data_IF_704437996005
#
_entry.id   IF_704437996005
#
_cell.length_a   1.000
_cell.length_b   1.000
_cell.length_c   1.000
_cell.angle_alpha   90.00
_cell.angle_beta   90.00
_cell.angle_gamma   90.00
#
_symmetry.space_group_name_H-M   'P 1'
#
loop_
_entity.id
_entity.type
_entity.pdbx_description
1 polymer ?
#
# COMPACT_ATOMS: atom_id res chain seq x y z
N UNK A 1 55.14 60.77 33.26
CA UNK A 1 54.55 61.15 31.52
C UNK A 1 54.42 59.34 30.91
N UNK A 2 54.93 58.12 31.81
CA UNK A 2 54.62 56.39 31.51
C UNK A 2 54.10 55.85 31.87
N UNK A 3 53.63 56.59 33.18
CA UNK A 3 52.41 55.33 33.85
C UNK A 3 50.80 55.96 33.93
N UNK A 4 50.77 56.88 33.53
CA UNK A 4 49.41 56.67 33.14
C UNK A 4 48.86 55.98 31.90
N UNK A 5 49.94 55.34 30.63
CA UNK A 5 49.27 54.73 29.67
C UNK A 5 49.08 53.33 30.19
N UNK A 6 49.60 52.56 30.98
CA UNK A 6 50.01 51.29 31.30
C UNK A 6 48.46 50.91 32.41
N UNK A 7 48.05 51.82 32.63
CA UNK A 7 46.89 51.40 33.68
C UNK A 7 45.61 51.91 32.89
N UNK A 8 45.66 52.60 31.85
CA UNK A 8 44.35 53.16 30.66
C UNK A 8 44.22 51.49 30.05
N UNK A 9 45.69 51.08 29.29
CA UNK A 9 45.64 49.70 28.48
C UNK A 9 45.15 48.48 29.76
N UNK A 10 44.89 48.44 30.53
CA UNK A 10 44.80 47.64 31.35
C UNK A 10 43.16 47.58 31.74
N UNK A 11 42.84 48.64 31.81
CA UNK A 11 41.24 49.19 32.58
C UNK A 11 40.76 48.80 30.99
N UNK A 12 41.24 49.15 29.39
CA UNK A 12 40.47 48.88 28.22
C UNK A 12 40.90 47.28 27.85
N UNK A 13 41.57 46.65 28.65
CA UNK A 13 41.62 44.86 28.21
C UNK A 13 40.75 44.31 29.13
N UNK A 14 40.58 44.99 30.32
CA UNK A 14 39.63 43.97 30.91
C UNK A 14 38.31 44.63 30.71
N UNK A 15 37.88 45.59 29.98
CA UNK A 15 36.92 46.40 29.86
C UNK A 15 36.16 44.97 28.41
N UNK A 16 36.98 44.83 27.55
CA UNK A 16 37.07 44.04 26.26
C UNK A 16 36.85 42.66 26.39
N UNK A 17 37.25 42.05 27.75
CA UNK A 17 37.41 40.91 28.37
C UNK A 17 35.86 40.49 28.83
N UNK A 18 35.23 41.55 29.56
CA UNK A 18 34.27 41.25 30.30
C UNK A 18 32.68 41.42 29.30
N UNK A 19 32.77 42.37 27.82
CA UNK A 19 31.97 42.46 27.05
C UNK A 19 31.80 40.66 26.16
N UNK A 20 32.90 39.82 26.17
CA UNK A 20 32.83 38.90 25.21
C UNK A 20 32.13 37.57 26.34
N UNK A 21 31.80 37.83 27.66
CA UNK A 21 31.37 36.93 28.71
C UNK A 21 29.91 37.53 28.62
N UNK A 22 29.56 38.34 28.18
CA UNK A 22 28.13 38.80 28.16
C UNK A 22 27.56 38.19 26.75
N UNK A 23 28.19 37.59 25.81
CA UNK A 23 27.38 36.86 24.89
C UNK A 23 26.54 35.69 25.21
N UNK A 24 25.10 35.94 25.13
CA UNK A 24 24.34 34.94 25.23
C UNK A 24 24.21 33.49 24.12
N UNK A 25 24.36 32.74 25.26
CA UNK A 25 24.30 31.41 24.41
C UNK A 25 23.48 31.46 23.03
N UNK A 26 24.34 30.84 21.92
CA UNK A 26 23.54 30.84 21.09
C UNK A 26 22.47 29.71 20.93
N UNK A 27 21.31 29.92 20.80
CA UNK A 27 20.30 29.03 21.43
C UNK A 27 20.41 28.08 20.14
N UNK A 28 20.74 27.36 19.88
CA UNK A 28 21.10 26.12 18.98
C UNK A 28 19.75 26.16 17.89
N UNK A 29 18.90 26.66 17.30
CA UNK A 29 18.22 26.28 17.15
C UNK A 29 18.11 25.58 16.57
N UNK A 30 17.82 24.37 16.99
CA UNK A 30 17.33 22.69 16.22
C UNK A 30 16.60 23.09 14.99
N UNK A 31 17.10 22.86 13.56
CA UNK A 31 15.93 23.36 12.25
C UNK A 31 15.12 22.33 12.48
N UNK A 32 13.62 23.17 12.08
CA UNK A 32 12.56 22.74 12.03
C UNK A 32 12.53 21.24 11.27
N UNK A 33 11.62 20.34 12.04
CA UNK A 33 11.51 18.82 11.00
C UNK A 33 10.69 19.62 9.51
N UNK A 34 11.11 18.97 8.35
CA UNK A 34 9.84 19.10 7.48
C UNK A 34 9.47 17.79 7.39
N UNK A 35 7.71 18.27 6.84
CA UNK A 35 7.33 17.37 7.24
C UNK A 35 6.66 17.53 5.75
N UNK A 36 6.24 15.89 5.08
CA UNK A 36 5.57 16.14 4.06
C UNK A 36 4.45 14.82 4.41
N UNK A 37 3.59 14.67 3.32
CA UNK A 37 2.61 13.81 2.80
C UNK A 37 2.96 13.13 2.07
N UNK A 38 1.93 11.61 2.18
CA UNK A 38 1.97 10.83 0.67
C UNK A 38 0.78 10.27 1.02
N UNK A 39 -0.36 9.78 0.02
CA UNK A 39 -1.25 9.12 -0.09
C UNK A 39 -0.86 7.55 -0.38
N UNK A 40 -0.87 6.82 0.61
CA UNK A 40 -0.46 5.36 -0.01
C UNK A 40 -2.08 4.75 -0.85
N UNK A 41 -3.08 5.48 -1.15
CA UNK A 41 -4.30 4.33 -1.65
C UNK A 41 -4.07 4.96 -2.99
N UNK A 42 -3.58 6.49 -3.39
CA UNK A 42 -4.06 6.76 -4.06
C UNK A 42 -2.34 6.59 -5.32
N UNK A 43 -1.21 6.10 -4.39
CA UNK A 43 0.08 5.77 -5.01
C UNK A 43 -0.50 4.14 -5.64
N UNK A 44 -0.97 3.39 -4.47
CA UNK A 44 -1.21 2.05 -4.74
C UNK A 44 -2.46 1.99 -6.11
N UNK A 45 -3.09 2.89 -6.07
CA UNK A 45 -4.05 2.94 -7.51
C UNK A 45 -3.43 2.94 -8.71
N UNK A 46 -2.18 4.23 -8.39
CA UNK A 46 -2.02 5.05 -9.73
C UNK A 46 -0.81 4.85 -10.66
N UNK A 47 0.19 3.45 -9.58
CA UNK A 47 1.18 2.84 -10.22
C UNK A 47 1.10 1.90 -11.23
N UNK A 48 2.05 1.79 -12.41
CA UNK A 48 2.12 0.57 -13.59
C UNK A 48 1.84 -0.60 -12.77
N UNK A 49 2.60 -1.34 -12.31
CA UNK A 49 2.65 -2.18 -11.33
C UNK A 49 1.18 -2.93 -10.99
N UNK A 50 0.55 -1.96 -10.04
CA UNK A 50 -0.91 -2.25 -9.85
C UNK A 50 -1.35 -2.19 -11.03
N UNK A 51 -1.83 -1.63 -12.21
CA UNK A 51 -2.49 -1.26 -13.44
C UNK A 51 -2.47 -3.03 -14.25
N UNK A 52 -0.45 -3.42 -14.64
CA UNK A 52 -0.41 -4.90 -15.26
C UNK A 52 -0.74 -5.99 -14.04
N UNK A 53 -0.93 -6.12 -12.62
CA UNK A 53 -1.25 -6.63 -11.67
C UNK A 53 -2.70 -6.72 -11.92
N UNK A 54 -3.76 -6.18 -12.07
CA UNK A 54 -5.19 -6.25 -12.28
C UNK A 54 -5.13 -6.70 -13.46
N UNK A 55 -4.79 -6.42 -14.46
CA UNK A 55 -4.56 -6.89 -15.89
C UNK A 55 -4.77 -8.63 -15.84
N UNK A 56 -3.61 -9.15 -15.05
CA UNK A 56 -3.17 -10.05 -14.94
C UNK A 56 -3.93 -10.92 -14.23
N UNK A 57 -4.50 -10.27 -12.70
CA UNK A 57 -5.58 -11.00 -12.34
C UNK A 57 -6.96 -11.70 -12.63
N UNK A 58 -7.42 -10.45 -13.61
CA UNK A 58 -8.38 -10.67 -14.81
C UNK A 58 -8.63 -11.65 -15.41
N UNK A 59 -7.04 -11.81 -16.16
CA UNK A 59 -6.39 -12.90 -16.99
C UNK A 59 -6.70 -14.43 -16.54
N UNK A 60 -6.92 -14.65 -14.76
CA UNK A 60 -6.34 -15.52 -14.39
C UNK A 60 -7.44 -15.91 -14.15
N UNK A 61 -8.41 -15.03 -13.89
CA UNK A 61 -9.73 -14.85 -13.39
C UNK A 61 -10.56 -15.87 -14.82
N UNK A 62 -10.14 -15.19 -15.56
CA UNK A 62 -11.19 -15.77 -16.92
C UNK A 62 -10.57 -17.24 -17.21
N UNK A 63 -9.16 -17.46 -16.98
CA UNK A 63 -8.49 -18.91 -17.09
C UNK A 63 -8.88 -20.09 -15.89
N UNK A 64 -9.53 -19.59 -14.24
CA UNK A 64 -10.10 -20.27 -13.55
C UNK A 64 -11.44 -20.80 -14.09
N UNK A 65 -12.29 -19.62 -14.26
CA UNK A 65 -13.73 -19.53 -15.00
C UNK A 65 -13.43 -20.79 -16.17
N UNK A 66 -12.92 -20.74 -16.72
CA UNK A 66 -12.69 -21.57 -18.16
C UNK A 66 -12.70 -23.26 -17.64
N UNK A 67 -11.72 -23.13 -16.66
CA UNK A 67 -11.57 -24.33 -16.14
C UNK A 67 -12.82 -25.06 -14.89
N UNK A 68 -13.52 -24.18 -14.64
CA UNK A 68 -14.35 -24.07 -13.60
C UNK A 68 -15.85 -25.03 -14.41
N UNK A 69 -15.82 -24.44 -15.63
CA UNK A 69 -16.55 -24.68 -16.43
C UNK A 69 -16.76 -26.14 -17.09
N UNK A 70 -15.25 -26.48 -17.42
CA UNK A 70 -14.83 -27.50 -18.15
C UNK A 70 -15.15 -28.62 -17.18
N UNK A 71 -14.87 -28.69 -15.72
CA UNK A 71 -15.21 -29.54 -14.93
C UNK A 71 -16.85 -29.93 -14.33
N UNK A 72 -17.33 -28.82 -14.37
CA UNK A 72 -18.75 -28.75 -14.42
C UNK A 72 -19.52 -29.57 -15.76
N UNK A 73 -18.63 -29.44 -16.65
CA UNK A 73 -19.38 -29.79 -17.64
C UNK A 73 -19.07 -31.59 -17.68
N UNK A 74 -17.63 -31.61 -17.32
CA UNK A 74 -17.52 -33.30 -17.08
C UNK A 74 -18.04 -33.89 -16.43
N UNK A 75 -18.72 -33.68 -15.00
CA UNK A 75 -19.40 -33.80 -13.93
C UNK A 75 -21.00 -34.07 -14.49
N UNK A 76 -21.87 -33.44 -15.01
CA UNK A 76 -22.84 -33.09 -15.97
C UNK A 76 -23.07 -34.72 -17.02
N UNK A 77 -22.07 -34.70 -17.79
CA UNK A 77 -21.97 -35.50 -18.64
C UNK A 77 -21.68 -37.17 -18.25
N UNK A 78 -20.72 -37.14 -17.13
CA UNK A 78 -20.73 -38.47 -16.18
C UNK A 78 -22.08 -38.95 -15.58
N UNK A 79 -22.71 -37.25 -14.97
CA UNK A 79 -24.09 -37.69 -14.59
C UNK A 79 -25.12 -38.32 -15.59
N UNK A 80 -25.03 -38.09 -16.81
CA UNK A 80 -26.06 -38.03 -17.66
C UNK A 80 -25.60 -39.52 -18.42
N UNK A 81 -24.41 -40.27 -18.33
CA UNK A 81 -23.98 -41.23 -18.90
C UNK A 81 -24.69 -42.41 -17.96
N UNK A 82 -24.53 -42.11 -16.67
CA UNK A 82 -24.81 -43.25 -15.68
C UNK A 82 -26.36 -43.07 -15.55
N UNK A 83 -26.95 -42.04 -15.28
CA UNK A 83 -28.88 -41.75 -15.45
C UNK A 83 -29.13 -42.44 -17.18
N UNK A 84 -28.49 -42.72 -18.12
CA UNK A 84 -28.83 -43.60 -19.28
C UNK A 84 -28.84 -45.51 -19.15
N UNK A 85 -27.52 -45.69 -17.87
CA UNK A 85 -27.80 -47.29 -17.66
C UNK A 85 -29.15 -47.32 -16.31
N UNK A 86 -28.84 -48.98 -16.56
CA UNK A 86 -30.21 -50.12 -15.38
C UNK A 86 -29.50 -49.20 -14.04
N UNK A 87 -29.99 -49.39 -12.79
CA UNK A 87 -29.50 -48.92 -11.90
C UNK A 87 -28.83 -49.88 -11.41
N UNK A 88 -29.14 -51.23 -11.57
CA UNK A 88 -28.42 -52.65 -10.94
C UNK A 88 -27.75 -53.31 -11.78
N UNK A 89 -27.16 -52.53 -12.69
CA UNK A 89 -25.89 -52.72 -13.72
C UNK A 89 -25.13 -52.34 -12.97
N UNK A 90 -23.54 -53.15 -13.45
CA UNK A 90 -22.42 -53.20 -12.80
C UNK A 90 -22.20 -51.79 -13.42
N UNK A 91 -22.15 -51.33 -15.04
CA UNK A 91 -21.76 -50.53 -15.61
C UNK A 91 -22.15 -48.79 -14.14
N UNK A 92 -23.58 -49.23 -14.18
CA UNK A 92 -24.00 -47.95 -13.19
C UNK A 92 -23.06 -48.00 -12.27
N UNK A 93 -22.95 -48.76 -11.50
CA UNK A 93 -22.21 -49.21 -10.33
C UNK A 93 -20.64 -48.03 -10.67
N UNK A 94 -20.15 -48.75 -11.24
CA UNK A 94 -18.83 -48.11 -11.87
C UNK A 94 -19.28 -46.37 -12.10
N UNK A 95 -19.79 -46.03 -13.22
CA UNK A 95 -20.41 -44.56 -13.67
C UNK A 95 -20.50 -44.21 -12.03
N UNK A 96 -21.18 -44.33 -11.50
CA UNK A 96 -21.33 -44.07 -9.59
C UNK A 96 -20.22 -43.90 -8.92
N UNK A 97 -19.39 -44.70 -8.78
CA UNK A 97 -17.87 -44.20 -8.21
C UNK A 97 -17.23 -43.53 -9.19
N UNK A 98 -17.16 -42.96 -10.29
CA UNK A 98 -16.78 -42.26 -10.99
C UNK A 98 -16.73 -40.80 -10.78
N UNK A 99 -18.60 -40.40 -10.60
CA UNK A 99 -19.20 -39.29 -10.45
C UNK A 99 -18.81 -39.06 -8.78
N UNK A 100 -18.95 -40.20 -7.64
CA UNK A 100 -18.46 -39.64 -6.59
C UNK A 100 -17.00 -38.89 -6.65
N UNK A 101 -16.11 -39.55 -6.97
CA UNK A 101 -14.60 -39.28 -7.09
C UNK A 101 -14.54 -38.32 -8.07
N UNK A 102 -15.02 -38.05 -9.08
CA UNK A 102 -14.93 -36.53 -9.97
C UNK A 102 -15.58 -35.27 -8.94
N UNK A 103 -16.65 -35.26 -8.38
CA UNK A 103 -17.32 -34.82 -7.45
C UNK A 103 -16.19 -34.23 -6.00
N UNK A 104 -16.10 -35.21 -5.68
CA UNK A 104 -14.87 -34.58 -4.85
C UNK A 104 -14.02 -34.01 -5.06
N UNK A 105 -13.17 -34.27 -6.17
CA UNK A 105 -12.01 -33.98 -6.48
C UNK A 105 -12.35 -32.03 -7.01
N UNK A 106 -13.89 -31.86 -7.88
CA UNK A 106 -13.78 -30.52 -8.32
C UNK A 106 -14.35 -30.00 -6.75
N UNK A 107 -14.61 -30.48 -5.77
CA UNK A 107 -14.98 -29.89 -4.24
C UNK A 107 -13.72 -29.17 -3.76
N UNK A 108 -12.76 -30.16 -3.70
CA UNK A 108 -11.08 -30.16 -3.39
C UNK A 108 -10.85 -29.16 -4.19
N UNK A 109 -10.41 -29.10 -5.69
CA UNK A 109 -9.79 -28.00 -6.48
C UNK A 109 -10.76 -26.87 -5.95
N UNK A 110 -12.23 -26.66 -6.19
CA UNK A 110 -12.56 -25.51 -5.68
C UNK A 110 -12.06 -24.61 -4.60
N UNK A 111 -11.83 -25.37 -3.27
CA UNK A 111 -11.81 -24.94 -2.19
C UNK A 111 -10.18 -24.09 -2.05
N UNK A 112 -9.23 -25.09 -3.03
CA UNK A 112 -7.52 -25.21 -2.90
C UNK A 112 -7.62 -23.56 -3.86
N UNK A 113 -8.58 -23.34 -5.65
CA UNK A 113 -8.41 -22.29 -6.18
C UNK A 113 -8.48 -21.15 -5.23
N UNK A 114 -9.42 -20.87 -4.42
CA UNK A 114 -10.28 -20.13 -3.53
C UNK A 114 -9.31 -19.51 -2.48
N UNK A 115 -8.36 -20.51 -1.80
CA UNK A 115 -7.44 -20.21 -0.57
C UNK A 115 -6.29 -19.88 -1.77
N UNK A 116 -5.80 -20.46 -2.62
CA UNK A 116 -4.59 -19.81 -3.40
C UNK A 116 -5.02 -18.31 -3.90
N UNK A 117 -6.17 -18.26 -4.33
CA UNK A 117 -6.28 -16.92 -4.61
C UNK A 117 -6.38 -15.66 -3.55
N UNK A 118 -7.08 -15.79 -2.84
CA UNK A 118 -6.83 -15.34 -1.64
C UNK A 118 -5.25 -14.79 -0.76
N UNK A 119 -4.64 -16.28 -0.31
CA UNK A 119 -3.18 -15.94 -0.45
C UNK A 119 -2.48 -14.93 -1.13
N UNK A 120 -2.47 -15.22 -2.64
CA UNK A 120 -1.58 -14.31 -3.36
C UNK A 120 -1.57 -13.24 -3.53
N UNK A 121 -3.25 -12.79 -3.17
CA UNK A 121 -4.01 -11.27 -2.66
C UNK A 121 -3.45 -10.84 -1.73
N UNK A 122 -3.13 -11.45 -0.43
CA UNK A 122 -2.38 -11.04 0.30
C UNK A 122 -1.01 -10.91 0.58
N UNK A 123 -0.23 -11.49 -0.09
CA UNK A 123 0.70 -11.47 -0.20
C UNK A 123 1.61 -10.39 -1.53
N UNK A 124 0.68 -9.98 -2.54
CA UNK A 124 0.78 -9.09 -3.39
C UNK A 124 0.92 -7.78 -2.66
N UNK A 125 -0.42 -7.59 -2.21
CA UNK A 125 -0.56 -6.55 -1.15
C UNK A 125 0.04 -5.68 -0.36
N UNK A 126 0.89 -6.70 0.57
CA UNK A 126 1.68 -6.72 1.54
C UNK A 126 2.88 -6.00 0.61
N UNK A 127 3.49 -6.83 -0.38
CA UNK A 127 4.55 -6.88 -1.04
C UNK A 127 4.58 -5.01 -1.66
N UNK A 128 3.23 -4.82 -2.32
CA UNK A 128 3.00 -3.34 -3.21
C UNK A 128 3.41 -2.26 -1.69
N UNK A 129 2.74 -2.42 -0.74
CA UNK A 129 2.54 -1.83 0.78
C UNK A 129 4.17 -1.65 0.84
N UNK A 130 5.00 -2.68 1.09
CA UNK A 130 6.65 -2.74 1.30
C UNK A 130 7.33 -1.43 0.20
N UNK A 131 7.28 -2.06 -1.12
CA UNK A 131 7.47 -1.06 -2.00
C UNK A 131 6.89 0.11 -1.76
N UNK A 132 5.96 0.78 -1.75
CA UNK A 132 5.32 1.74 -1.90
C UNK A 132 6.39 2.36 -0.67
N UNK A 133 6.46 1.97 0.45
CA UNK A 133 7.13 2.74 2.12
C UNK A 133 8.72 2.81 1.34
N UNK A 134 9.24 2.14 0.73
CA UNK A 134 10.70 2.20 0.39
C UNK A 134 10.44 3.19 -0.22
N UNK A 135 9.70 3.20 -1.23
CA UNK A 135 9.95 4.54 -2.61
C UNK A 135 9.54 5.88 -1.69
N UNK A 136 8.34 6.12 -0.63
CA UNK A 136 8.72 7.12 0.50
C UNK A 136 9.80 7.68 0.63
N UNK A 137 10.37 6.53 1.37
CA UNK A 137 11.46 6.46 2.13
C UNK A 137 12.70 7.21 1.27
N UNK A 138 12.95 6.93 -0.01
CA UNK A 138 13.73 7.48 -1.14
C UNK A 138 13.63 8.66 -1.49
N UNK A 139 12.49 8.93 -1.82
CA UNK A 139 12.28 10.24 -2.51
C UNK A 139 12.57 11.14 -0.92
N UNK A 140 11.80 10.49 0.26
CA UNK A 140 11.65 11.52 1.61
C UNK A 140 12.62 12.11 1.37
N UNK A 141 14.24 10.87 1.42
CA UNK A 141 15.61 11.73 1.88
C UNK A 141 15.88 12.16 0.82
N UNK A 142 15.95 12.10 -0.45
CA UNK A 142 16.43 12.71 -1.75
C UNK A 142 15.99 14.34 -1.35
N UNK A 143 14.77 14.64 -0.36
CA UNK A 143 14.55 16.58 -0.81
C UNK A 143 14.51 16.35 0.74
N UNK A 144 15.35 15.78 1.89
CA UNK A 144 15.69 15.91 3.16
C UNK A 144 14.63 16.04 3.79
N UNK A 145 13.46 15.49 3.69
CA UNK A 145 12.30 15.49 4.61
C UNK A 145 12.59 14.23 5.83
N UNK A 146 12.63 14.98 7.23
CA UNK A 146 12.14 14.10 8.44
C UNK A 146 11.43 13.54 8.63
N UNK A 147 10.02 13.61 8.44
CA UNK A 147 8.70 13.05 8.36
C UNK A 147 7.70 12.79 7.53
N UNK A 148 7.24 11.87 7.22
CA UNK A 148 5.98 11.50 5.84
C UNK A 148 5.01 10.92 6.49
N UNK A 149 3.90 11.66 6.56
CA UNK A 149 2.48 11.49 7.38
C UNK A 149 2.06 10.74 6.07
N UNK A 150 0.89 9.44 6.32
CA UNK A 150 0.61 8.86 5.11
C UNK A 150 -0.94 9.19 5.14
N UNK A 151 -1.52 10.13 3.92
CA UNK A 151 -2.54 10.67 4.40
C UNK A 151 -3.87 9.37 3.51
N UNK A 152 -4.91 9.84 4.74
CA UNK A 152 -5.91 9.24 3.87
C UNK A 152 -7.45 10.34 3.85
N UNK A 153 -7.72 10.43 2.77
CA UNK A 153 -8.71 10.93 2.10
C UNK A 153 -9.88 10.34 1.78
N UNK A 154 -10.66 9.49 2.56
CA UNK A 154 -11.63 8.84 1.85
C UNK A 154 -13.14 9.87 1.07
N UNK A 155 -13.50 9.33 0.26
CA UNK A 155 -14.35 10.05 -0.28
C UNK A 155 -15.55 10.03 0.11
N UNK A 156 -16.47 11.48 0.46
CA UNK A 156 -18.00 10.98 0.95
C UNK A 156 -18.60 11.61 -0.27
N UNK A 157 -19.38 9.97 -0.53
CA UNK A 157 -20.28 9.76 -1.39
C UNK A 157 -21.52 11.07 -1.65
N UNK A 158 -21.90 11.61 -2.63
CA UNK A 158 -22.75 12.93 -3.14
C UNK A 158 -23.91 12.54 -2.86
N UNK A 159 -24.06 11.73 -2.91
CA UNK A 159 -25.46 11.14 -2.32
C UNK A 159 -25.46 10.07 -1.27
N UNK A 160 -25.86 11.18 0.00
CA UNK A 160 -25.84 10.81 1.21
C UNK A 160 -27.44 9.53 1.91
N UNK A 161 -28.16 9.97 0.81
CA UNK A 161 -29.49 8.96 1.52
C UNK A 161 -29.45 7.69 1.52
N UNK A 162 -28.35 6.86 0.86
CA UNK A 162 -28.21 5.48 1.24
C UNK A 162 -27.03 5.40 2.35
N UNK A 163 -26.56 6.45 2.82
CA UNK A 163 -25.78 6.05 3.86
C UNK A 163 -25.69 6.17 5.18
N UNK A 164 -25.58 4.79 6.22
CA UNK A 164 -25.52 5.01 7.34
C UNK A 164 -24.57 6.26 7.96
N UNK A 165 -25.79 6.87 9.11
CA UNK A 165 -24.44 7.39 9.60
C UNK A 165 -23.10 7.18 10.35
N UNK A 166 -23.09 6.26 10.75
CA UNK A 166 -22.08 5.47 11.48
C UNK A 166 -20.50 5.33 10.11
N UNK A 167 -21.04 4.80 9.55
CA UNK A 167 -20.53 4.60 8.16
C UNK A 167 -19.74 6.54 7.31
N UNK A 168 -20.78 7.21 7.59
CA UNK A 168 -19.97 8.65 7.40
C UNK A 168 -19.32 9.32 8.62
N UNK A 169 -19.73 8.83 9.66
CA UNK A 169 -18.83 9.09 10.45
C UNK A 169 -17.36 8.59 10.35
N UNK A 170 -17.57 7.10 10.31
CA UNK A 170 -16.28 6.18 10.03
C UNK A 170 -15.45 7.23 8.67
N UNK A 171 -15.81 7.52 8.37
CA UNK A 171 -15.17 7.93 6.33
C UNK A 171 -14.81 9.54 7.11
N UNK A 172 -15.52 10.57 7.90
CA UNK A 172 -15.20 11.50 8.28
C UNK A 172 -13.73 11.54 9.37
N UNK A 173 -13.28 10.20 10.29
CA UNK A 173 -12.77 10.15 11.65
C UNK A 173 -11.63 9.73 10.85
N UNK A 174 -12.01 9.43 10.01
CA UNK A 174 -10.46 8.60 8.91
C UNK A 174 -9.43 9.73 8.00
N UNK A 175 -10.28 10.25 8.24
CA UNK A 175 -9.26 11.99 7.42
C UNK A 175 -8.36 12.11 8.38
N UNK A 176 -7.31 12.17 8.22
CA UNK A 176 -6.11 12.48 8.97
C UNK A 176 -5.42 13.60 8.75
N UNK A 177 -5.80 14.36 7.35
CA UNK A 177 -5.09 15.49 7.13
C UNK A 177 -6.40 16.44 6.79
N UNK A 178 -6.73 18.07 7.12
CA UNK A 178 -7.77 18.32 6.66
C UNK A 178 -7.09 19.29 5.62
N UNK A 179 -6.10 19.82 5.89
CA UNK A 179 -5.52 20.44 4.47
C UNK A 179 -3.76 20.28 4.23
N UNK A 180 -3.30 20.38 3.42
CA UNK A 180 -2.10 20.24 2.79
C UNK A 180 -1.77 21.12 1.45
N UNK A 181 -0.65 22.27 1.49
CA UNK A 181 -0.53 22.81 -0.04
C UNK A 181 0.07 21.49 -0.72
N UNK A 182 -0.25 21.29 -2.05
CA UNK A 182 0.91 20.67 -2.64
C UNK A 182 2.46 20.55 -3.39
N UNK A 183 2.12 21.58 -2.34
CA UNK A 183 4.03 21.16 -2.21
C UNK A 183 4.54 20.34 -1.40
N UNK A 184 3.78 19.82 0.00
CA UNK A 184 4.20 19.15 0.56
C UNK A 184 3.57 17.37 0.42
N UNK A 185 2.87 16.94 -0.58
CA UNK A 185 2.98 16.22 -1.58
C UNK A 185 3.50 15.38 -2.48
N UNK A 186 3.93 14.66 -1.51
CA UNK A 186 5.21 13.59 -2.77
C UNK A 186 4.24 12.51 -3.52
N UNK A 187 3.17 12.21 -3.42
CA UNK A 187 2.50 11.28 -3.85
C UNK A 187 2.95 10.92 -5.18
N UNK A 188 2.44 12.17 -6.07
CA UNK A 188 3.29 12.32 -7.45
C UNK A 188 4.30 11.78 -7.81
N UNK A 189 5.80 12.14 -7.09
CA UNK A 189 7.14 11.85 -6.97
C UNK A 189 7.22 10.40 -6.73
N UNK A 190 6.27 9.52 -5.65
CA UNK A 190 6.85 8.58 -5.33
C UNK A 190 6.26 7.51 -6.68
N UNK A 191 4.65 7.64 -7.14
CA UNK A 191 4.55 7.60 -8.74
C UNK A 191 5.50 7.15 -9.52
N UNK A 192 5.85 8.45 -9.87
CA UNK A 192 6.89 8.41 -10.93
C UNK A 192 8.11 7.68 -9.89
N UNK A 193 8.69 7.41 -8.99
CA UNK A 193 9.82 7.07 -8.87
C UNK A 193 9.47 5.69 -9.05
N UNK A 194 8.51 4.93 -8.52
CA UNK A 194 7.61 3.98 -8.37
C UNK A 194 7.90 2.89 -9.94
N UNK A 195 7.27 3.75 -11.05
CA UNK A 195 7.02 3.81 -12.25
C UNK A 195 8.17 3.57 -13.27
N UNK A 196 9.36 4.43 -12.84
CA UNK A 196 10.67 4.16 -13.47
C UNK A 196 11.54 3.13 -13.10
N UNK A 197 11.43 2.59 -11.72
CA UNK A 197 12.02 1.36 -10.87
C UNK A 197 11.60 0.33 -11.47
N UNK A 198 10.04 0.20 -11.88
CA UNK A 198 8.94 -1.28 -12.36
C UNK A 198 9.47 -1.15 -13.63
N UNK A 199 9.83 -0.43 -14.26
CA UNK A 199 10.09 -0.14 -15.81
C UNK A 199 11.76 -0.78 -16.01
N UNK A 200 12.35 -0.08 -15.10
CA UNK A 200 14.10 -0.59 -15.09
C UNK A 200 14.13 -2.22 -14.60
N UNK A 201 12.83 -2.48 -14.23
CA UNK A 201 13.14 -4.83 -13.76
C UNK A 201 13.45 -4.63 -12.13
N UNK A 202 13.63 -3.06 -11.37
CA UNK A 202 14.07 -3.39 -9.84
C UNK A 202 13.19 -3.68 -9.16
#
# INVERSE_FOLDING_TARGET
MRIMDRRLTTILCLAVLTLMLLSPPAAAQTPAAKVAIANPARIFNEIQETKDLKAKMESDRKTLEATELEKRTQLRDLTAQRDALKPDSQAYAELNQRLLQASIEFEVWGRMQQAEVQRRQKQQMVALFNKITAAVAKVAAQQGIDLVIAEQRPEIPDNLDPVDINVLRNLINQRNVLFNSPAVDLSDKVIATMDADYKAGK
#
